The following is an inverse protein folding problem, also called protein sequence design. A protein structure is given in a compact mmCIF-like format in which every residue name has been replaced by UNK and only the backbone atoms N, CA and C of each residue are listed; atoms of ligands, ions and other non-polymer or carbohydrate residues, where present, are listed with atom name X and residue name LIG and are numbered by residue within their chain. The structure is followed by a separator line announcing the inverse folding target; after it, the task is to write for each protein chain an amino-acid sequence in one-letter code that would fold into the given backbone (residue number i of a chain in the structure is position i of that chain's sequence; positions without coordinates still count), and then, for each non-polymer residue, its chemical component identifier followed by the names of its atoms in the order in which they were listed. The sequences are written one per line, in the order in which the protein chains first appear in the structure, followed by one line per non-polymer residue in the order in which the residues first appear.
data_IF_346104876679
#
_entry.id   IF_346104876679
#
_cell.length_a   1.000
_cell.length_b   1.000
_cell.length_c   1.000
_cell.angle_alpha   90.00
_cell.angle_beta   90.00
_cell.angle_gamma   90.00
#
_symmetry.space_group_name_H-M   'P 1'
#
loop_
_entity.id
_entity.type
_entity.pdbx_description
1 polymer ?
#
# COMPACT_ATOMS: atom_id res chain seq x y z
N UNK A 1 -8.88 25.28 15.55
CA UNK A 1 -7.88 26.14 14.89
C UNK A 1 -7.01 25.50 13.86
N UNK A 2 -7.30 25.84 12.49
CA UNK A 2 -6.08 25.33 11.52
C UNK A 2 -5.18 26.08 11.34
N UNK A 3 -4.24 25.23 11.84
CA UNK A 3 -2.47 25.82 11.95
C UNK A 3 -2.52 25.74 10.53
N UNK A 4 -1.92 27.30 9.78
CA UNK A 4 -1.66 27.28 8.30
C UNK A 4 0.27 26.73 8.23
N UNK A 5 0.26 25.84 7.42
CA UNK A 5 1.48 25.28 6.95
C UNK A 5 2.25 26.46 6.15
N UNK A 6 3.27 27.07 6.87
CA UNK A 6 3.73 28.13 6.23
C UNK A 6 4.16 27.63 4.69
N UNK A 7 4.23 28.53 3.54
CA UNK A 7 4.59 28.12 1.90
C UNK A 7 5.76 28.14 1.77
N UNK A 8 6.84 27.99 2.58
CA UNK A 8 8.12 28.41 2.61
C UNK A 8 8.73 27.40 3.49
N UNK A 9 9.45 25.99 3.43
CA UNK A 9 10.56 25.64 3.50
C UNK A 9 11.92 25.34 3.56
N UNK A 10 12.95 24.76 4.61
CA UNK A 10 14.30 24.93 4.23
C UNK A 10 14.47 24.37 3.03
N UNK A 11 15.59 25.01 2.59
CA UNK A 11 16.56 24.26 1.33
C UNK A 11 17.05 23.12 1.22
N UNK A 12 17.26 22.65 2.32
CA UNK A 12 17.70 21.00 2.70
C UNK A 12 16.17 20.19 2.58
N UNK A 13 14.76 20.82 2.58
CA UNK A 13 13.80 20.08 1.84
C UNK A 13 13.35 19.57 0.37
N UNK A 14 14.55 20.34 0.14
CA UNK A 14 14.43 19.78 -1.50
C UNK A 14 14.37 18.12 -1.22
N UNK A 15 14.02 18.15 -2.71
CA UNK A 15 13.63 16.45 -2.98
C UNK A 15 14.67 15.61 -3.64
N UNK A 16 15.36 14.94 -2.63
CA UNK A 16 16.87 14.27 -3.07
C UNK A 16 16.69 13.58 -4.52
N UNK A 17 15.86 13.13 -4.21
CA UNK A 17 15.17 11.98 -5.56
C UNK A 17 14.95 12.74 -7.25
N UNK A 18 15.40 14.39 -6.97
CA UNK A 18 15.56 14.86 -8.23
C UNK A 18 16.58 14.59 -9.06
N UNK A 19 17.53 13.95 -8.90
CA UNK A 19 18.90 13.41 -9.57
C UNK A 19 18.63 11.90 -9.62
N UNK A 20 17.57 11.17 -9.80
CA UNK A 20 17.63 10.07 -8.85
C UNK A 20 17.48 9.19 -10.21
N UNK A 21 18.31 7.98 -10.21
CA UNK A 21 17.95 7.12 -11.63
C UNK A 21 16.29 6.51 -11.98
N UNK A 22 15.72 6.53 -12.94
CA UNK A 22 14.70 5.68 -12.92
C UNK A 22 14.97 4.50 -13.13
N UNK A 23 13.99 3.86 -12.85
CA UNK A 23 13.61 2.21 -12.76
C UNK A 23 12.29 2.15 -13.88
N UNK A 24 12.40 1.01 -13.91
CA UNK A 24 11.31 0.19 -15.17
C UNK A 24 10.24 -0.83 -14.15
N UNK A 25 9.44 -0.51 -13.96
CA UNK A 25 8.96 -1.54 -12.94
C UNK A 25 7.66 -1.89 -13.95
N UNK A 26 7.54 -3.46 -14.21
CA UNK A 26 6.84 -4.18 -15.02
C UNK A 26 5.61 -4.85 -14.14
N UNK A 27 4.48 -4.10 -14.14
CA UNK A 27 3.51 -5.04 -12.87
C UNK A 27 2.48 -5.79 -13.95
N UNK A 28 2.07 -7.46 -13.16
CA UNK A 28 0.79 -7.95 -14.09
C UNK A 28 1.61 -8.55 -15.62
N UNK A 29 0.31 -9.48 -15.22
CA UNK A 29 0.49 -9.88 -17.06
C UNK A 29 -0.11 -9.70 -18.21
N UNK A 30 -0.10 -9.85 -19.65
CA UNK A 30 -1.21 -10.01 -20.50
C UNK A 30 -1.76 -8.92 -20.60
N UNK A 31 -3.02 -8.75 -20.27
CA UNK A 31 -3.65 -7.56 -21.27
C UNK A 31 -3.80 -6.45 -19.94
N UNK A 32 -3.05 -6.94 -18.86
CA UNK A 32 -3.28 -5.84 -17.75
C UNK A 32 -1.95 -5.67 -17.23
N UNK A 33 -1.06 -6.04 -17.80
CA UNK A 33 0.36 -5.65 -17.95
C UNK A 33 0.76 -3.92 -17.70
N UNK A 34 1.34 -3.18 -16.68
CA UNK A 34 1.72 -1.71 -16.66
C UNK A 34 2.95 -1.97 -16.68
N UNK A 35 3.47 -0.90 -17.54
CA UNK A 35 5.10 -0.20 -17.00
C UNK A 35 4.78 1.04 -15.94
N UNK A 36 5.77 0.94 -14.96
CA UNK A 36 5.90 2.37 -14.40
C UNK A 36 7.24 2.50 -14.16
N UNK A 37 7.58 4.00 -14.58
CA UNK A 37 8.79 4.78 -14.09
C UNK A 37 8.53 5.26 -12.85
N UNK A 38 9.82 4.68 -11.90
CA UNK A 38 10.05 5.60 -10.91
C UNK A 38 11.07 5.51 -9.98
N UNK A 39 11.07 6.73 -9.48
CA UNK A 39 13.18 6.87 -8.62
C UNK A 39 13.66 5.76 -8.02
N UNK A 40 14.70 5.43 -8.36
CA UNK A 40 15.17 4.40 -7.61
C UNK A 40 15.65 4.62 -6.03
N UNK A 41 16.01 5.75 -5.79
CA UNK A 41 16.10 6.30 -4.71
C UNK A 41 14.71 6.33 -3.82
N UNK A 42 13.47 6.76 -4.57
CA UNK A 42 12.39 6.54 -3.37
C UNK A 42 12.01 4.64 -3.44
N UNK A 43 11.93 3.78 -4.25
CA UNK A 43 11.65 2.50 -4.15
C UNK A 43 12.79 2.13 -3.06
N UNK A 44 14.21 1.96 -3.24
CA UNK A 44 14.77 1.68 -2.47
C UNK A 44 15.03 2.25 -0.65
N UNK A 45 14.54 3.33 -0.65
CA UNK A 45 14.34 3.82 0.62
C UNK A 45 13.39 3.78 1.36
N UNK A 46 12.26 2.70 1.06
CA UNK A 46 10.85 2.20 1.22
C UNK A 46 11.01 0.99 1.53
N UNK A 47 11.32 0.09 0.38
CA UNK A 47 11.83 -1.44 0.28
C UNK A 47 12.95 -2.09 0.06
N UNK A 48 13.32 -2.76 0.95
CA UNK A 48 14.62 -3.76 0.84
C UNK A 48 14.36 -4.38 -0.13
N UNK A 49 13.25 -5.04 -0.59
CA UNK A 49 13.23 -5.97 -1.52
C UNK A 49 13.94 -5.13 -3.26
N UNK A 50 13.55 -3.76 -3.26
CA UNK A 50 14.27 -2.74 -4.53
C UNK A 50 15.99 -2.64 -4.14
N UNK A 51 15.94 -2.57 -2.96
CA UNK A 51 17.20 -2.45 -2.58
C UNK A 51 18.09 -3.46 -2.84
N UNK A 52 17.57 -5.00 -2.89
CA UNK A 52 18.19 -6.19 -3.01
C UNK A 52 17.73 -6.62 -4.48
N UNK A 53 17.05 -6.35 -5.23
CA UNK A 53 16.89 -6.21 -6.05
C UNK A 53 17.65 -5.48 -7.50
N UNK A 54 17.79 -4.06 -7.25
CA UNK A 54 18.40 -3.32 -8.02
C UNK A 54 20.12 -3.29 -7.83
N UNK A 55 20.37 -3.56 -6.48
CA UNK A 55 21.81 -4.28 -6.22
C UNK A 55 22.68 -5.09 -6.85
N UNK A 56 21.75 -5.80 -7.52
CA UNK A 56 21.98 -7.35 -8.55
C UNK A 56 23.39 -6.89 -9.65
N UNK A 57 24.21 -7.66 -9.37
CA UNK A 57 25.48 -7.48 -9.87
C UNK A 57 25.06 -7.53 -11.51
N UNK A 58 24.45 -8.35 -11.61
CA UNK A 58 24.16 -8.71 -13.42
C UNK A 58 23.04 -7.72 -13.80
N UNK A 59 21.94 -6.96 -13.04
CA UNK A 59 21.47 -5.84 -13.46
C UNK A 59 21.74 -5.74 -14.72
N UNK A 60 21.26 -5.45 -16.16
CA UNK A 60 21.95 -4.67 -17.21
C UNK A 60 21.69 -3.49 -16.56
N UNK A 61 22.28 -2.56 -16.40
CA UNK A 61 22.50 -0.57 -16.22
C UNK A 61 21.45 -0.09 -17.03
N UNK A 62 21.66 -0.58 -18.49
CA UNK A 62 21.01 0.18 -19.35
C UNK A 62 19.07 -0.44 -19.12
N UNK A 63 19.11 -1.36 -18.80
CA UNK A 63 17.29 -1.68 -19.29
C UNK A 63 16.65 -1.11 -17.37
N UNK A 64 17.49 -1.52 -16.06
CA UNK A 64 17.29 -0.80 -14.84
C UNK A 64 15.63 -1.68 -15.29
N UNK A 65 15.01 -2.60 -15.03
CA UNK A 65 13.75 -3.06 -14.82
C UNK A 65 13.58 -4.37 -13.86
N UNK A 66 12.52 -4.19 -13.31
CA UNK A 66 11.71 -4.92 -12.19
C UNK A 66 10.87 -5.71 -12.90
N UNK A 67 10.49 -6.67 -12.54
CA UNK A 67 9.31 -6.94 -12.88
C UNK A 67 8.14 -7.62 -11.56
N UNK A 68 6.81 -7.61 -11.91
CA UNK A 68 6.14 -8.16 -10.70
C UNK A 68 5.04 -8.52 -11.26
N UNK A 69 5.09 -10.18 -11.87
CA UNK A 69 3.89 -10.22 -12.74
C UNK A 69 2.77 -11.08 -11.96
N UNK A 70 2.63 -10.93 -11.25
CA UNK A 70 1.79 -11.79 -9.87
C UNK A 70 0.75 -10.83 -9.38
N UNK A 71 1.34 -9.64 -9.64
CA UNK A 71 0.65 -8.24 -8.87
C UNK A 71 -0.03 -7.51 -10.00
N UNK A 72 -1.07 -6.84 -9.04
CA UNK A 72 -2.33 -5.96 -9.48
C UNK A 72 -1.32 -4.37 -9.93
N UNK A 73 -0.83 -3.75 -10.80
CA UNK A 73 -1.08 -2.77 -11.26
C UNK A 73 -1.71 -1.37 -10.20
N UNK A 74 -2.78 -1.68 -10.26
CA UNK A 74 -3.69 -0.65 -9.30
C UNK A 74 -2.83 -0.86 -7.95
N UNK A 75 -2.69 -1.72 -7.26
CA UNK A 75 -2.18 -1.95 -5.95
C UNK A 75 -0.51 -1.38 -5.97
N UNK A 76 0.06 -1.61 -7.10
CA UNK A 76 1.10 -0.85 -7.12
C UNK A 76 1.36 0.57 -7.16
N UNK A 77 0.46 0.72 -8.16
CA UNK A 77 0.22 2.37 -7.98
C UNK A 77 -0.07 3.06 -6.69
N UNK A 78 -0.78 2.46 -5.85
CA UNK A 78 -1.26 2.87 -4.37
C UNK A 78 0.05 2.76 -3.83
N UNK A 79 0.74 1.83 -3.51
CA UNK A 79 2.38 1.63 -3.03
C UNK A 79 3.06 2.62 -3.17
N UNK A 80 3.33 2.88 -4.40
CA UNK A 80 3.78 3.53 -5.48
C UNK A 80 3.25 5.31 -4.40
N UNK A 81 2.01 5.96 -4.18
CA UNK A 81 2.02 6.76 -4.37
C UNK A 81 2.54 6.73 -2.22
N UNK A 82 2.10 5.73 -1.82
CA UNK A 82 2.51 5.77 -0.15
C UNK A 82 4.20 5.80 -0.32
N UNK A 83 4.86 5.29 -1.49
CA UNK A 83 6.13 5.47 -1.52
C UNK A 83 6.78 7.06 -1.35
N UNK A 84 6.05 7.66 -2.40
CA UNK A 84 6.26 9.73 -2.14
C UNK A 84 5.84 10.08 -1.09
N UNK A 85 4.56 9.81 -0.84
CA UNK A 85 3.81 11.15 -0.08
C UNK A 85 3.90 10.67 1.29
N UNK A 86 4.02 9.28 1.64
CA UNK A 86 3.72 8.63 3.19
C UNK A 86 2.08 8.67 3.20
N UNK A 87 1.47 8.75 2.42
CA UNK A 87 -0.31 8.71 2.88
C UNK A 87 -1.00 7.60 2.01
N UNK A 88 -1.53 6.90 2.30
CA UNK A 88 -2.17 5.46 1.73
C UNK A 88 -3.47 6.00 0.74
N UNK A 89 -3.17 6.08 -0.56
CA UNK A 89 -4.48 6.49 -1.87
C UNK A 89 -5.37 5.45 -1.76
N UNK A 90 -6.30 4.65 -0.95
CA UNK A 90 -6.99 3.62 -0.65
C UNK A 90 -8.05 4.20 -0.97
N UNK A 91 -8.70 4.90 -0.32
CA UNK A 91 -10.47 5.52 -0.18
C UNK A 91 -11.15 5.87 -1.87
N UNK A 92 -11.95 5.10 -2.29
CA UNK A 92 -12.59 5.60 -3.41
C UNK A 92 -13.95 6.74 -3.16
N UNK A 93 -13.70 7.38 -2.28
CA UNK A 93 -14.32 8.42 -1.80
C UNK A 93 -14.15 9.90 -2.16
N UNK A 94 -15.07 10.36 -3.03
CA UNK A 94 -14.78 11.45 -3.51
C UNK A 94 -16.36 12.06 -2.88
N UNK A 95 -16.44 11.71 -1.91
CA UNK A 95 -17.81 12.42 -1.13
C UNK A 95 -17.64 13.15 -0.23
N UNK A 96 -18.07 14.52 0.40
CA UNK A 96 -18.12 15.31 1.63
C UNK A 96 -19.00 14.81 2.72
N UNK A 97 -19.81 13.85 2.44
CA UNK A 97 -20.77 13.10 3.21
C UNK A 97 -20.08 12.33 4.38
N UNK A 98 -20.51 12.31 5.46
CA UNK A 98 -19.69 11.30 6.63
C UNK A 98 -20.44 9.86 6.24
N UNK A 99 -21.07 9.42 5.63
CA UNK A 99 -22.00 8.34 5.21
C UNK A 99 -21.41 7.50 4.53
N UNK A 100 -20.97 6.41 5.44
CA UNK A 100 -20.60 4.68 5.01
C UNK A 100 -21.41 3.83 4.80
N UNK A 101 -21.40 3.19 3.01
CA UNK A 101 -22.14 1.71 2.82
C UNK A 101 -21.00 0.90 3.35
N UNK A 102 -22.38 -0.38 3.47
CA UNK A 102 -21.76 -1.61 3.51
C UNK A 102 -20.50 -1.74 2.57
N UNK A 103 -20.98 -2.07 1.23
CA UNK A 103 -19.96 -2.32 0.04
C UNK A 103 -19.22 -1.27 -0.03
N UNK A 104 -18.94 0.07 0.38
CA UNK A 104 -17.53 1.12 0.49
C UNK A 104 -16.13 0.36 1.83
N UNK A 105 -17.05 0.17 3.09
CA UNK A 105 -16.03 -0.61 3.45
C UNK A 105 -15.98 -1.78 3.58
N UNK A 106 -16.35 -2.31 2.53
CA UNK A 106 -15.92 -3.89 2.17
C UNK A 106 -14.73 -3.87 1.50
N UNK A 107 -14.76 -2.64 0.27
CA UNK A 107 -13.65 -2.30 -0.66
C UNK A 107 -12.15 -1.77 -0.40
N UNK A 108 -12.66 -0.91 0.92
CA UNK A 108 -11.76 -0.57 1.84
C UNK A 108 -11.08 -1.44 2.39
N UNK A 109 -11.68 -2.69 2.99
CA UNK A 109 -10.50 -3.94 3.40
C UNK A 109 -9.73 -4.32 2.46
N UNK A 110 -11.12 -4.44 1.15
CA UNK A 110 -10.31 -5.49 0.28
C UNK A 110 -9.11 -4.59 -0.49
N UNK A 111 -9.03 -3.20 -0.52
CA UNK A 111 -8.09 -3.02 -1.21
C UNK A 111 -6.66 -2.49 0.37
N UNK A 112 -6.87 -2.63 1.47
CA UNK A 112 -5.94 -2.43 2.26
C UNK A 112 -5.16 -3.70 2.48
N UNK A 113 -5.80 -4.92 2.29
CA UNK A 113 -5.48 -5.87 2.72
C UNK A 113 -4.65 -6.29 1.34
N UNK A 114 -5.01 -6.42 0.02
CA UNK A 114 -4.46 -6.49 -0.71
C UNK A 114 -2.98 -5.74 -0.64
N UNK A 115 -3.14 -4.66 -0.32
CA UNK A 115 -2.00 -3.40 -0.03
C UNK A 115 -0.71 -4.18 1.23
N UNK A 116 -1.05 -4.63 1.75
CA UNK A 116 -0.64 -4.95 3.01
C UNK A 116 0.39 -6.15 2.08
N UNK A 117 -0.35 -7.23 1.35
CA UNK A 117 0.31 -8.47 0.69
C UNK A 117 1.26 -7.89 0.15
N UNK A 118 1.07 -6.83 -0.76
CA UNK A 118 2.18 -6.18 -1.35
C UNK A 118 3.40 -5.78 -1.07
N UNK A 119 3.00 -4.76 0.19
CA UNK A 119 4.01 -4.40 1.36
C UNK A 119 4.79 -5.48 1.65
N UNK A 120 3.98 -6.12 2.37
CA UNK A 120 4.90 -7.30 3.31
C UNK A 120 5.73 -7.80 1.73
N UNK A 121 5.50 -8.48 0.85
CA UNK A 121 6.42 -8.74 -0.33
C UNK A 121 7.26 -7.98 -0.69
N UNK A 122 7.12 -6.35 -0.27
CA UNK A 122 8.61 -5.56 -0.40
C UNK A 122 9.38 -5.41 0.11
N UNK A 123 8.84 -6.00 1.52
CA UNK A 123 9.65 -5.91 2.38
C UNK A 123 9.74 -4.13 3.07
N UNK A 124 8.49 -3.86 2.89
CA UNK A 124 8.25 -2.22 3.58
C UNK A 124 7.52 -2.06 5.19
N UNK A 125 8.13 -2.64 5.86
CA UNK A 125 7.91 -2.50 7.12
C UNK A 125 7.03 -1.15 7.48
N UNK A 126 7.52 0.06 6.74
CA UNK A 126 6.69 1.35 7.34
C UNK A 126 5.42 0.81 6.73
N UNK A 127 5.23 0.95 5.69
CA UNK A 127 3.78 0.73 5.00
C UNK A 127 2.56 -0.25 5.62
N UNK A 128 3.02 -1.55 5.80
CA UNK A 128 2.56 -2.54 6.77
C UNK A 128 2.11 -2.29 7.77
N UNK A 129 2.64 -1.55 9.05
CA UNK A 129 1.82 -0.94 9.91
C UNK A 129 1.47 -0.15 9.76
N UNK A 130 1.56 1.34 8.56
CA UNK A 130 0.53 1.95 8.62
C UNK A 130 -0.54 1.27 8.12
N UNK A 131 -0.64 0.43 7.18
CA UNK A 131 -1.88 -0.15 6.60
C UNK A 131 -2.59 -1.11 7.70
N UNK A 132 -2.02 -1.49 8.71
CA UNK A 132 -2.73 -2.14 10.16
C UNK A 132 -3.32 -0.99 10.77
N UNK A 133 -3.13 0.16 11.04
CA UNK A 133 -3.30 1.02 11.39
C UNK A 133 -4.87 1.10 10.59
N UNK A 134 -4.95 1.63 9.81
CA UNK A 134 -5.85 2.16 8.95
C UNK A 134 -6.95 1.11 8.68
N UNK A 135 -6.74 -0.26 8.73
CA UNK A 135 -7.29 -1.29 8.77
C UNK A 135 -7.91 -1.22 10.27
N UNK A 136 -7.43 -0.94 11.28
CA UNK A 136 -8.10 -0.66 12.31
C UNK A 136 -8.97 0.77 12.83
N UNK A 137 -9.37 1.87 11.83
CA UNK A 137 -9.64 2.85 11.67
C UNK A 137 -11.00 2.74 10.74
N UNK A 138 -10.82 1.64 10.02
CA UNK A 138 -12.18 1.07 9.06
C UNK A 138 -12.99 0.36 10.11
N UNK A 139 -12.09 -1.00 10.67
CA UNK A 139 -13.34 -1.46 11.65
C UNK A 139 -13.98 0.03 12.99
N UNK A 140 -13.60 0.70 13.22
CA UNK A 140 -14.89 1.46 13.60
C UNK A 140 -15.49 2.16 13.30
N UNK A 141 -15.85 2.21 11.44
CA UNK A 141 -16.62 2.67 10.61
C UNK A 141 -17.96 2.36 11.34
N UNK A 142 -19.07 3.05 11.57
CA UNK A 142 -20.31 2.73 11.14
C UNK A 142 -20.59 3.34 9.96
N UNK A 143 -21.82 2.21 9.42
CA UNK A 143 -22.30 2.33 8.33
C UNK A 143 -23.82 2.95 8.57
N UNK A 144 -24.61 3.36 7.37
CA UNK A 144 -25.97 3.74 7.78
C UNK A 144 -27.13 2.77 8.37
N UNK A 145 -26.56 1.85 8.45
CA UNK A 145 -27.40 0.51 8.88
C UNK A 145 -27.09 0.27 10.58
N UNK A 146 -26.31 0.96 11.18
CA UNK A 146 -25.53 0.56 12.41
C UNK A 146 -24.83 -0.15 12.86
N UNK A 147 -24.29 -0.84 11.71
CA UNK A 147 -23.83 -2.43 11.69
C UNK A 147 -22.25 -2.71 12.54
N UNK A 148 -21.57 -3.50 12.76
CA UNK A 148 -20.29 -3.71 13.16
C UNK A 148 -19.93 -4.34 11.79
N UNK A 149 -18.65 -3.92 11.33
CA UNK A 149 -18.05 -4.63 10.23
C UNK A 149 -16.67 -5.43 9.92
N UNK A 150 -16.68 -6.51 9.85
CA UNK A 150 -15.94 -6.97 9.95
C UNK A 150 -14.88 -7.02 8.53
N UNK A 151 -14.06 -7.34 8.39
CA UNK A 151 -13.51 -7.74 6.59
C UNK A 151 -13.98 -9.10 6.44
N UNK A 152 -14.27 -9.26 4.86
CA UNK A 152 -14.90 -10.17 4.16
C UNK A 152 -14.32 -11.92 4.58
N UNK A 153 -14.95 -12.71 4.62
CA UNK A 153 -14.29 -14.01 5.03
C UNK A 153 -13.13 -14.24 3.45
N UNK A 154 -13.72 -13.72 2.35
CA UNK A 154 -12.53 -13.97 1.39
C UNK A 154 -11.20 -13.06 1.48
N UNK A 155 -10.95 -12.11 1.93
CA UNK A 155 -9.96 -11.29 2.34
C UNK A 155 -9.45 -11.66 3.67
N UNK A 156 -9.92 -12.80 4.19
CA UNK A 156 -9.51 -13.00 5.35
C UNK A 156 -8.52 -14.34 5.04
N UNK A 157 -9.20 -14.78 4.02
CA UNK A 157 -8.94 -16.05 3.46
C UNK A 157 -7.09 -15.85 2.14
N UNK A 158 -7.39 -14.86 1.70
CA UNK A 158 -6.33 -13.96 0.90
C UNK A 158 -4.99 -13.86 2.17
N UNK A 159 -5.04 -13.31 2.60
CA UNK A 159 -4.05 -13.26 3.99
C UNK A 159 -3.60 -14.45 4.61
N UNK A 160 -4.67 -14.78 4.95
CA UNK A 160 -3.62 -16.30 5.14
C UNK A 160 -3.11 -17.59 4.39
N UNK A 161 -3.79 -17.02 2.62
CA UNK A 161 -2.85 -17.95 1.79
C UNK A 161 -1.52 -17.24 1.56
N UNK A 162 -1.61 -15.57 1.47
CA UNK A 162 -0.54 -14.81 1.30
C UNK A 162 0.78 -14.63 2.14
N UNK A 163 0.32 -14.85 3.61
CA UNK A 163 1.14 -14.72 4.49
C UNK A 163 2.08 -15.87 5.51
N UNK A 164 2.73 -15.54 6.71
CA UNK A 164 3.12 -16.21 7.35
C UNK A 164 2.28 -16.84 8.86
N UNK A 165 1.89 -17.88 9.29
CA UNK A 165 1.23 -18.22 10.71
C UNK A 165 2.00 -16.96 12.12
N UNK A 166 3.09 -16.43 11.38
CA UNK A 166 3.58 -15.28 13.01
C UNK A 166 2.87 -14.44 12.98
N UNK A 167 2.63 -14.06 11.22
CA UNK A 167 2.16 -12.22 10.53
C UNK A 167 1.25 -11.63 11.30
N UNK A 168 1.22 -10.29 11.64
CA UNK A 168 0.42 -9.41 12.62
C UNK A 168 -0.98 -9.29 12.22
N UNK A 169 -0.80 -9.59 11.23
CA UNK A 169 -2.32 -9.07 9.98
C UNK A 169 -3.25 -9.98 10.49
N UNK A 170 -2.69 -11.47 10.12
CA UNK A 170 -3.68 -12.29 11.16
C UNK A 170 -4.20 -12.49 12.12
N UNK A 171 -3.47 -11.96 13.27
CA UNK A 171 -4.24 -11.69 14.80
C UNK A 171 -5.01 -10.61 14.83
N UNK A 172 -4.66 -9.75 14.22
CA UNK A 172 -6.18 -8.24 14.23
C UNK A 172 -7.20 -8.67 13.56
N UNK A 173 -6.86 -9.74 12.44
CA UNK A 173 -8.26 -10.06 12.00
C UNK A 173 -8.90 -11.17 12.62
N UNK A 174 -8.28 -12.24 13.74
CA UNK A 174 -8.97 -12.75 14.65
C UNK A 174 -9.33 -11.88 15.88
N UNK A 175 -8.78 -11.38 16.40
CA UNK A 175 -9.61 -10.12 17.10
C UNK A 175 -10.53 -9.33 17.13
N UNK A 176 -10.84 -9.24 15.38
CA UNK A 176 -12.22 -8.96 15.49
C UNK A 176 -13.21 -9.70 15.20
N UNK A 177 -13.40 -10.87 14.66
CA UNK A 177 -13.85 -12.08 14.47
C UNK A 177 -14.17 -12.45 16.08
N UNK A 178 -13.04 -12.10 17.13
CA UNK A 178 -13.60 -12.89 18.47
C UNK A 178 -14.31 -11.84 19.44
N UNK A 179 -13.76 -10.64 19.14
CA UNK A 179 -14.32 -9.79 20.58
C UNK A 179 -15.30 -8.56 19.90
N UNK A 180 -16.96 -9.59 19.05
CA UNK A 180 -18.21 -8.58 19.58
C UNK A 180 -18.21 -8.12 21.09
#
# INVERSE_FOLDING_TARGET
MATTKSARVAKTSILSFIESTMVRVVVGEGDNQQTFKVNEDVLCSKSDFFSAELSKKWMDEKKREVKLPEDSPDTFAAWVHWAYTSELAITSRDTKDNKWTAQEIRDEYDSLCTLYLLADKLLDVSATNAIIIAIFEVSRIKDTESGWHVPPLIVVKMVYDGTTAADPLRRLLVDFWSNK
#
